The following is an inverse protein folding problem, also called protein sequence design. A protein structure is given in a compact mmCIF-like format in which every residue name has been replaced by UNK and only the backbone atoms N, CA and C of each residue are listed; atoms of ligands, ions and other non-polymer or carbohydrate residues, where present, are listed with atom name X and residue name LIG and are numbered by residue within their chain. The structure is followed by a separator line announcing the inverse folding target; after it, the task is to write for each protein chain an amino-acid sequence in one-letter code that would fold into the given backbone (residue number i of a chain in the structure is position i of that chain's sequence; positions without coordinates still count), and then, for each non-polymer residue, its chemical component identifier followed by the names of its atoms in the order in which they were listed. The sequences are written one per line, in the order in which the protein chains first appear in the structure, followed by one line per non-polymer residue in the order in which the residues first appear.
data_IF_684766188647
#
_entry.id   IF_684766188647
#
_cell.length_a   1.000
_cell.length_b   1.000
_cell.length_c   1.000
_cell.angle_alpha   90.00
_cell.angle_beta   90.00
_cell.angle_gamma   90.00
#
_symmetry.space_group_name_H-M   'P 1'
#
loop_
_entity.id
_entity.type
_entity.pdbx_description
1 polymer ?
#
# COMPACT_ATOMS: atom_id res chain seq x y z
N UNK A 1 0.28 -5.07 -23.59
CA UNK A 1 -1.00 -6.01 -24.47
C UNK A 1 -0.41 -6.96 -25.61
N UNK A 2 0.44 -6.58 -26.54
CA UNK A 2 0.66 -7.82 -27.93
C UNK A 2 1.40 -9.02 -27.71
N UNK A 3 0.91 -9.93 -26.33
CA UNK A 3 1.46 -10.92 -26.31
C UNK A 3 0.93 -12.08 -25.28
N UNK A 4 -0.35 -11.42 -25.24
CA UNK A 4 -1.51 -12.29 -24.41
C UNK A 4 -1.30 -12.60 -23.36
N UNK A 5 -2.46 -13.00 -22.51
CA UNK A 5 -2.61 -13.24 -21.09
C UNK A 5 -1.96 -13.84 -20.56
N UNK A 6 -1.23 -15.14 -21.48
CA UNK A 6 -0.49 -15.89 -20.55
C UNK A 6 0.73 -16.02 -20.36
N UNK A 7 1.16 -14.73 -20.70
CA UNK A 7 2.74 -14.20 -21.00
C UNK A 7 2.92 -13.15 -19.68
N UNK A 8 1.64 -12.58 -18.97
CA UNK A 8 1.79 -11.71 -17.57
C UNK A 8 2.80 -13.32 -16.37
N UNK A 9 3.24 -12.12 -15.44
CA UNK A 9 3.91 -12.78 -14.37
C UNK A 9 3.19 -13.36 -13.41
N UNK A 10 3.56 -14.15 -13.04
CA UNK A 10 2.52 -15.29 -11.53
C UNK A 10 2.77 -14.18 -10.59
N UNK A 11 3.81 -13.25 -10.41
CA UNK A 11 3.96 -12.12 -9.85
C UNK A 11 2.99 -10.96 -9.98
N UNK A 12 2.78 -10.70 -10.79
CA UNK A 12 2.02 -9.51 -11.21
C UNK A 12 1.11 -9.10 -10.28
N UNK A 13 0.03 -9.83 -9.57
CA UNK A 13 -0.59 -9.58 -8.70
C UNK A 13 -0.63 -9.34 -7.33
N UNK A 14 0.88 -10.39 -6.82
CA UNK A 14 1.30 -9.74 -5.50
C UNK A 14 2.65 -8.69 -5.47
N UNK A 15 2.93 -8.06 -6.65
CA UNK A 15 3.46 -7.03 -6.87
C UNK A 15 2.83 -5.64 -6.98
N UNK A 16 1.22 -6.12 -7.20
CA UNK A 16 0.41 -5.17 -7.64
C UNK A 16 -0.69 -4.22 -6.43
N UNK A 17 -0.92 -5.45 -5.67
CA UNK A 17 -2.09 -5.36 -4.95
C UNK A 17 -1.34 -4.40 -3.49
N UNK A 18 -2.07 -3.67 -2.98
CA UNK A 18 -1.14 -2.50 -2.08
C UNK A 18 -1.19 -3.18 -0.40
N UNK A 19 -1.92 -4.72 0.07
CA UNK A 19 -1.65 -5.17 0.93
C UNK A 19 -0.19 -6.25 1.40
N UNK A 20 0.49 -5.68 -0.21
CA UNK A 20 1.60 -6.89 -0.38
C UNK A 20 2.83 -5.80 0.73
N UNK A 21 2.10 -4.30 0.21
CA UNK A 21 3.53 -4.13 1.55
C UNK A 21 3.54 -4.00 2.68
N UNK A 22 2.45 -4.30 3.64
CA UNK A 22 2.56 -5.30 4.84
C UNK A 22 2.54 -6.65 4.94
N UNK A 23 2.26 -7.65 3.64
CA UNK A 23 2.83 -8.98 3.64
C UNK A 23 4.23 -8.85 3.78
N UNK A 24 4.74 -8.56 2.90
CA UNK A 24 6.62 -8.23 2.78
C UNK A 24 6.92 -8.05 4.04
N UNK A 25 6.77 -6.88 4.79
CA UNK A 25 7.06 -6.74 6.25
C UNK A 25 6.53 -7.37 7.41
N UNK A 26 5.32 -7.71 7.01
CA UNK A 26 5.09 -9.66 8.17
C UNK A 26 6.27 -10.52 7.60
N UNK A 27 6.27 -10.83 6.73
CA UNK A 27 7.53 -11.91 6.13
C UNK A 27 8.66 -11.67 6.55
N UNK A 28 9.38 -10.67 6.07
CA UNK A 28 10.67 -9.51 6.65
C UNK A 28 10.91 -10.15 8.41
N UNK A 29 9.61 -9.61 8.76
CA UNK A 29 9.85 -9.25 10.48
C UNK A 29 9.65 -10.75 11.09
N UNK A 30 8.95 -11.75 10.47
CA UNK A 30 8.20 -13.01 10.78
C UNK A 30 6.85 -12.39 12.01
N UNK A 31 6.83 -11.15 11.91
CA UNK A 31 5.62 -10.40 12.65
C UNK A 31 3.92 -11.32 12.38
N UNK A 32 3.53 -12.17 12.86
CA UNK A 32 1.69 -12.53 12.88
C UNK A 32 0.90 -12.77 13.69
N UNK A 33 0.61 -11.18 13.94
CA UNK A 33 -0.14 -10.45 14.79
C UNK A 33 -1.30 -10.06 13.55
N UNK A 34 -2.02 -9.21 13.95
CA UNK A 34 -3.16 -8.26 12.76
C UNK A 34 -1.97 -7.59 11.73
N UNK A 35 -2.67 -8.21 10.60
CA UNK A 35 -1.86 -7.57 9.19
C UNK A 35 -3.19 -7.04 8.35
N UNK A 36 -2.96 -6.05 7.78
CA UNK A 36 -3.55 -5.22 6.86
C UNK A 36 -3.15 -3.92 6.23
N UNK A 37 -3.70 -3.61 5.56
CA UNK A 37 -3.45 -2.14 4.69
C UNK A 37 -4.80 -1.20 4.59
N UNK A 38 -4.92 -0.44 4.99
CA UNK A 38 -5.51 0.85 4.66
C UNK A 38 -5.30 1.51 3.31
N UNK A 39 -7.02 2.05 2.66
CA UNK A 39 -6.13 2.65 1.85
C UNK A 39 -7.04 3.88 1.41
N UNK A 40 -6.65 4.94 1.37
CA UNK A 40 -7.62 6.19 2.22
C UNK A 40 -6.79 7.76 1.47
N UNK A 41 -6.43 7.34 0.14
CA UNK A 41 -5.68 8.35 -0.38
C UNK A 41 -4.65 8.69 0.20
N UNK A 42 -4.17 10.81 -0.06
CA UNK A 42 -3.53 11.19 0.86
C UNK A 42 -2.83 10.78 2.00
N UNK A 43 -4.02 10.43 2.93
CA UNK A 43 -4.15 10.05 4.57
C UNK A 43 -4.33 8.80 5.01
N UNK A 44 -3.61 7.91 4.07
CA UNK A 44 -3.23 6.71 4.29
C UNK A 44 -2.69 6.27 5.23
N UNK A 45 -1.44 6.48 5.48
CA UNK A 45 -0.36 7.10 6.05
C UNK A 45 -0.85 7.51 7.56
N UNK A 46 -1.73 8.50 8.25
CA UNK A 46 -2.23 8.79 9.12
C UNK A 46 -3.44 7.52 9.84
N UNK A 47 -4.49 7.34 9.16
CA UNK A 47 -5.65 6.17 9.37
C UNK A 47 -4.93 4.77 9.61
N UNK A 48 -3.50 4.67 8.66
CA UNK A 48 -2.70 3.30 9.04
C UNK A 48 -2.08 3.40 10.56
N UNK A 49 -1.76 4.78 10.84
CA UNK A 49 -1.41 4.68 12.61
C UNK A 49 -2.09 4.35 13.29
N UNK A 50 -3.57 5.49 13.24
CA UNK A 50 -4.65 5.46 13.95
C UNK A 50 -5.62 4.34 14.05
N UNK A 51 -5.50 2.98 13.34
CA UNK A 51 -5.97 1.50 13.48
C UNK A 51 -5.16 1.11 13.98
N UNK A 52 -3.50 0.69 13.87
CA UNK A 52 -2.75 0.49 14.51
C UNK A 52 -2.65 0.69 16.21
N UNK A 53 -3.35 2.26 16.37
CA UNK A 53 -3.09 2.61 18.11
C UNK A 53 -4.71 2.06 18.39
N UNK A 54 -5.52 1.49 17.66
CA UNK A 54 -6.99 1.09 17.59
C UNK A 54 -6.80 -0.44 18.35
N UNK A 55 -6.26 -1.24 17.57
CA UNK A 55 -5.67 -2.47 17.90
C UNK A 55 -5.42 -2.75 18.68
N UNK A 56 -4.01 -1.95 18.92
CA UNK A 56 -3.11 -1.90 20.19
C UNK A 56 -4.49 -1.92 21.73
N UNK A 57 -5.03 -0.42 21.32
CA UNK A 57 -6.34 -0.08 22.41
C UNK A 57 -7.08 -1.12 22.63
N UNK A 58 -7.65 -1.96 22.23
CA UNK A 58 -8.56 -2.83 22.02
C UNK A 58 -7.78 -4.26 23.01
N UNK A 59 -6.41 -4.64 22.44
CA UNK A 59 -6.08 -5.85 23.24
C UNK A 59 -5.43 -6.60 22.88
N UNK A 60 -5.45 -6.23 21.06
CA UNK A 60 -5.64 -7.44 19.94
C UNK A 60 -4.05 -7.45 19.26
N UNK A 61 -3.40 -6.49 20.10
CA UNK A 61 -1.90 -6.43 19.81
C UNK A 61 -0.87 -5.95 20.98
N UNK A 62 0.19 -6.46 21.35
CA UNK A 62 1.07 -5.71 22.09
C UNK A 62 2.06 -4.98 21.63
N UNK A 63 2.11 -4.78 20.21
CA UNK A 63 2.78 -3.84 19.47
C UNK A 63 2.64 -4.03 17.80
N UNK A 64 3.06 -2.90 17.07
CA UNK A 64 2.26 -2.75 15.50
C UNK A 64 3.28 -2.21 14.88
N UNK A 65 3.49 -2.90 13.92
CA UNK A 65 4.25 -2.46 12.60
C UNK A 65 3.29 -1.49 11.73
N UNK A 66 3.85 -0.32 12.01
CA UNK A 66 2.33 1.33 10.99
C UNK A 66 3.01 1.73 10.16
N UNK A 67 2.20 3.03 9.09
CA UNK A 67 2.83 3.58 7.97
C UNK A 67 2.46 3.69 7.15
N UNK A 68 2.85 4.40 5.93
CA UNK A 68 2.36 4.07 4.86
C UNK A 68 3.46 4.39 3.94
N UNK A 69 3.43 3.75 2.48
CA UNK A 69 4.45 3.49 1.41
C UNK A 69 4.11 4.19 0.10
N UNK A 70 4.47 4.47 -0.87
CA UNK A 70 3.91 4.86 -2.21
C UNK A 70 4.79 4.85 -3.31
N UNK A 71 5.08 4.71 -4.40
CA UNK A 71 5.96 4.58 -5.77
C UNK A 71 5.52 5.25 -6.49
N UNK A 72 4.51 6.93 -6.76
CA UNK A 72 3.57 6.89 -8.11
C UNK A 72 4.28 7.56 -8.90
N UNK A 73 5.62 7.62 -9.07
CA UNK A 73 6.17 8.53 -10.23
C UNK A 73 6.21 7.60 -11.25
N UNK A 74 5.21 7.37 -11.84
CA UNK A 74 5.04 6.77 -13.43
C UNK A 74 4.51 7.93 -13.99
N UNK A 75 4.54 7.22 -15.89
CA UNK A 75 4.19 7.76 -16.78
C UNK A 75 2.41 8.02 -16.38
N UNK A 76 1.87 7.09 -16.03
CA UNK A 76 0.11 6.70 -15.70
C UNK A 76 0.26 7.75 -14.96
N UNK A 77 0.36 8.06 -13.66
CA UNK A 77 -0.33 8.60 -12.53
C UNK A 77 0.40 10.07 -12.19
N UNK A 78 1.23 10.46 -13.22
CA UNK A 78 1.63 11.93 -13.85
C UNK A 78 0.87 12.14 -14.89
N UNK A 79 0.27 11.80 -15.84
CA UNK A 79 -0.48 12.08 -16.74
C UNK A 79 -2.20 12.27 -16.16
N UNK A 80 -2.64 11.28 -15.05
CA UNK A 80 -3.91 10.96 -14.61
C UNK A 80 -3.85 11.92 -13.52
N UNK A 81 -3.03 12.61 -12.82
CA UNK A 81 -3.15 13.91 -11.90
C UNK A 81 -2.70 14.74 -12.62
N UNK A 82 -2.07 14.69 -13.56
CA UNK A 82 -1.52 16.60 -14.53
C UNK A 82 -3.39 16.59 -15.14
N UNK A 83 -3.96 15.80 -15.95
CA UNK A 83 -5.52 15.75 -16.38
C UNK A 83 -6.50 16.42 -15.20
N UNK A 84 -6.55 15.49 -13.88
CA UNK A 84 -6.74 15.95 -12.92
C UNK A 84 -6.23 17.75 -12.51
N UNK A 85 -5.50 18.44 -12.89
CA UNK A 85 -5.21 19.66 -12.36
C UNK A 85 -4.62 19.60 -10.98
N UNK A 86 -3.91 18.70 -10.44
CA UNK A 86 -4.04 18.51 -8.97
C UNK A 86 -2.11 18.40 -8.89
N UNK A 87 -1.59 18.62 -9.88
CA UNK A 87 0.04 18.76 -10.04
C UNK A 87 0.27 20.26 -10.44
N UNK A 88 1.25 20.81 -9.78
CA UNK A 88 2.08 21.74 -10.41
C UNK A 88 2.98 21.82 -11.77
N UNK A 89 2.50 22.56 -12.99
CA UNK A 89 3.36 23.13 -13.87
C UNK A 89 4.65 23.87 -13.78
N UNK A 90 5.14 24.74 -12.71
CA UNK A 90 5.96 25.23 -12.50
C UNK A 90 7.72 24.57 -12.19
#
# INVERSE_FOLDING_TARGET
LNRGPRRVSPFFVPMLIPDMATGQVSIDLGAKGPNGSTVTACVTGTNSIGEAFKIIQRGDADAMVTGGSEAPITHMAIAGFSASRALSTN
#
